data_IF_806255671952
#
_entry.id   IF_806255671952
#
_cell.length_a   1.000
_cell.length_b   1.000
_cell.length_c   1.000
_cell.angle_alpha   90.00
_cell.angle_beta   90.00
_cell.angle_gamma   90.00
#
_symmetry.space_group_name_H-M   'P 1'
#
loop_
_entity.id
_entity.type
_entity.pdbx_description
1 polymer ?
#
# COMPACT_ATOMS: atom_id res chain seq x y z
N UNK A 1 -10.36 -35.19 0.62
CA UNK A 1 -10.53 -34.47 -0.44
C UNK A 1 -11.57 -33.76 -0.08
N UNK A 2 -11.46 -32.50 -0.13
CA UNK A 2 -12.27 -30.99 -0.46
C UNK A 2 -12.03 -30.14 -0.12
N UNK A 3 -11.50 -29.29 -0.97
CA UNK A 3 -11.61 -27.66 -1.14
C UNK A 3 -11.90 -27.08 -0.45
N UNK A 4 -11.74 -25.84 -0.09
CA UNK A 4 -11.93 -24.27 0.51
C UNK A 4 -11.38 -23.47 -0.54
N UNK A 5 -11.53 -23.57 -2.13
CA UNK A 5 -11.38 -22.19 -2.65
C UNK A 5 -12.24 -21.08 -2.35
N UNK A 6 -11.56 -20.08 -2.27
CA UNK A 6 -12.12 -19.06 -2.18
C UNK A 6 -13.42 -18.63 -3.59
N UNK A 7 -14.56 -18.87 -3.22
CA UNK A 7 -15.92 -18.47 -4.44
C UNK A 7 -15.14 -17.25 -4.76
N UNK A 8 -14.32 -16.63 -6.27
CA UNK A 8 -14.22 -16.03 -6.69
C UNK A 8 -15.94 -15.88 -7.38
N UNK A 9 -16.53 -14.80 -7.43
CA UNK A 9 -17.61 -14.57 -8.22
C UNK A 9 -16.71 -14.34 -9.61
N UNK A 10 -16.95 -14.67 -10.22
CA UNK A 10 -16.85 -15.06 -11.98
C UNK A 10 -17.41 -13.67 -12.53
N UNK A 11 -16.94 -12.43 -12.68
CA UNK A 11 -17.26 -11.11 -13.43
C UNK A 11 -16.26 -11.17 -14.49
N UNK A 12 -16.36 -11.88 -15.82
CA UNK A 12 -16.15 -11.60 -17.14
C UNK A 12 -14.47 -11.26 -17.21
N UNK A 13 -13.57 -12.22 -17.80
CA UNK A 13 -12.52 -12.20 -18.65
C UNK A 13 -12.76 -10.77 -19.75
N UNK A 14 -12.69 -9.86 -19.49
CA UNK A 14 -12.25 -8.83 -20.51
C UNK A 14 -11.50 -7.70 -20.05
N UNK A 15 -10.77 -6.96 -21.38
CA UNK A 15 -9.82 -6.13 -20.56
C UNK A 15 -10.46 -5.22 -19.37
N UNK A 16 -9.47 -5.26 -18.59
CA UNK A 16 -10.53 -4.90 -17.21
C UNK A 16 -11.63 -3.54 -17.83
N UNK A 17 -12.88 -3.96 -17.46
CA UNK A 17 -13.62 -3.35 -18.47
C UNK A 17 -14.16 -2.23 -17.61
N UNK A 18 -13.87 -1.08 -18.84
CA UNK A 18 -14.70 0.28 -18.32
C UNK A 18 -15.91 0.18 -17.45
N UNK A 19 -15.67 0.84 -16.11
CA UNK A 19 -16.49 0.68 -15.06
C UNK A 19 -17.41 1.84 -15.00
N UNK A 20 -17.82 2.32 -14.42
CA UNK A 20 -18.45 3.94 -14.11
C UNK A 20 -17.45 4.57 -13.04
N UNK A 21 -16.94 3.31 -12.04
CA UNK A 21 -15.95 3.59 -11.57
C UNK A 21 -14.23 3.64 -11.56
N UNK A 22 -14.16 2.87 -12.87
CA UNK A 22 -12.45 2.88 -13.35
C UNK A 22 -12.47 4.29 -14.14
N UNK A 23 -13.82 4.81 -14.87
CA UNK A 23 -13.79 6.12 -15.39
C UNK A 23 -13.73 7.47 -14.38
N UNK A 24 -14.39 6.66 -13.38
CA UNK A 24 -14.23 8.17 -12.18
C UNK A 24 -13.02 8.33 -11.92
N UNK A 25 -12.25 7.13 -11.27
CA UNK A 25 -11.01 6.99 -11.06
C UNK A 25 -9.64 7.99 -12.07
N UNK A 26 -9.65 7.09 -12.99
CA UNK A 26 -9.02 7.44 -14.15
C UNK A 26 -9.32 9.52 -14.27
N UNK A 27 -10.44 9.92 -14.76
CA UNK A 27 -10.83 11.72 -14.24
C UNK A 27 -10.21 11.95 -12.96
N UNK A 28 -10.28 11.70 -12.01
CA UNK A 28 -9.33 11.70 -11.00
C UNK A 28 -7.48 11.86 -11.14
N UNK A 29 -7.35 10.62 -11.56
CA UNK A 29 -6.04 10.84 -11.63
C UNK A 29 -5.29 11.55 -13.41
N UNK A 30 -6.30 11.77 -14.29
CA UNK A 30 -5.82 12.37 -15.23
C UNK A 30 -6.01 13.78 -14.47
N UNK A 31 -7.18 14.31 -14.20
CA UNK A 31 -6.92 15.97 -13.48
C UNK A 31 -5.59 15.97 -13.06
N UNK A 32 -5.75 15.05 -12.26
CA UNK A 32 -4.14 15.65 -11.30
C UNK A 32 -2.79 15.63 -11.76
N UNK A 33 -2.60 14.90 -13.23
CA UNK A 33 -1.69 15.04 -14.14
C UNK A 33 -1.80 16.00 -14.90
N UNK A 34 -3.03 16.66 -15.51
CA UNK A 34 -3.33 17.60 -16.26
C UNK A 34 -2.48 19.33 -14.93
N UNK A 35 -3.32 19.25 -13.66
CA UNK A 35 -1.99 19.94 -12.94
C UNK A 35 -0.96 19.71 -12.91
N UNK A 36 -0.29 19.25 -12.46
CA UNK A 36 1.37 19.13 -12.94
C UNK A 36 1.71 19.59 -14.42
N UNK A 37 1.20 19.10 -15.48
CA UNK A 37 1.59 19.48 -16.68
C UNK A 37 0.74 21.07 -17.00
N UNK A 38 0.26 21.56 -16.38
CA UNK A 38 -0.49 23.30 -16.66
C UNK A 38 0.73 24.06 -15.58
N UNK A 39 1.35 23.19 -14.83
CA UNK A 39 2.20 23.85 -13.93
C UNK A 39 0.87 24.81 -12.29
N UNK A 40 -0.27 23.93 -12.32
CA UNK A 40 -1.13 23.84 -11.39
C UNK A 40 -1.04 23.73 -10.09
N UNK A 41 -0.62 23.99 -8.90
CA UNK A 41 -0.64 23.25 -7.41
C UNK A 41 -2.01 23.29 -7.26
N UNK A 42 -2.66 24.05 -7.43
CA UNK A 42 -4.22 24.28 -7.00
C UNK A 42 -5.34 22.47 -7.66
N UNK A 43 -5.00 22.55 -8.60
CA UNK A 43 -5.64 21.87 -9.41
C UNK A 43 -5.19 20.77 -8.78
N UNK A 44 -3.84 20.21 -8.69
CA UNK A 44 -3.07 19.07 -8.48
C UNK A 44 -3.94 18.40 -6.88
N UNK A 45 -3.69 19.17 -5.71
CA UNK A 45 -4.21 19.38 -4.56
C UNK A 45 -5.69 18.89 -4.68
N UNK A 46 -6.37 19.72 -5.37
CA UNK A 46 -7.50 19.39 -5.42
C UNK A 46 -8.28 18.19 -5.34
N UNK A 47 -7.49 16.82 -5.75
CA UNK A 47 -7.60 15.71 -5.99
C UNK A 47 -7.45 14.82 -5.15
N UNK A 48 -6.72 15.28 -3.88
CA UNK A 48 -6.82 14.24 -2.79
C UNK A 48 -7.49 14.77 -1.55
N UNK A 49 -7.62 13.40 -0.96
CA UNK A 49 -8.55 13.77 0.61
C UNK A 49 -7.05 14.69 1.34
N UNK A 50 -7.92 14.75 2.52
CA UNK A 50 -7.50 15.53 3.79
C UNK A 50 -6.51 14.84 4.40
N UNK A 51 -6.65 13.55 4.61
CA UNK A 51 -5.66 12.35 5.14
C UNK A 51 -4.92 11.70 4.29
N UNK A 52 -4.36 12.30 3.25
CA UNK A 52 -3.33 11.65 2.04
C UNK A 52 -1.79 11.85 2.96
N UNK A 53 -1.23 10.44 2.27
CA UNK A 53 -0.20 9.93 2.64
C UNK A 53 0.94 9.77 1.26
N UNK A 54 2.13 10.54 1.42
CA UNK A 54 2.90 9.88 -0.11
C UNK A 54 3.81 9.15 0.63
N UNK A 55 4.64 8.39 -0.55
CA UNK A 55 5.51 7.27 -0.34
C UNK A 55 6.30 7.53 -1.80
N UNK A 56 7.58 7.72 -1.33
CA UNK A 56 8.73 7.61 -2.57
C UNK A 56 9.35 5.84 -2.63
N UNK A 57 9.10 5.90 -4.06
CA UNK A 57 9.62 4.20 -4.86
C UNK A 57 9.02 4.39 -6.09
N UNK A 58 8.92 3.10 -6.31
CA UNK A 58 8.81 2.33 -7.67
C UNK A 58 8.12 1.10 -7.60
N UNK A 59 6.98 1.33 -7.64
CA UNK A 59 5.85 0.27 -7.79
C UNK A 59 6.26 -1.23 -8.14
N UNK A 60 7.00 -1.41 -9.15
CA UNK A 60 7.74 -2.46 -9.69
C UNK A 60 8.60 -2.92 -9.37
N UNK A 61 9.27 -2.34 -8.10
CA UNK A 61 10.45 -2.47 -7.17
C UNK A 61 10.05 -2.94 -5.65
N UNK A 62 11.19 -3.88 -5.03
CA UNK A 62 10.85 -4.28 -4.04
C UNK A 62 10.73 -3.12 -2.85
N UNK A 63 9.38 -4.03 -2.20
CA UNK A 63 9.23 -2.27 -1.02
C UNK A 63 9.91 -2.43 0.23
N UNK A 64 11.06 -2.89 0.49
CA UNK A 64 11.27 -2.38 1.41
C UNK A 64 12.92 -1.38 0.73
N UNK A 65 12.67 -1.16 -0.75
CA UNK A 65 12.98 0.18 -1.37
C UNK A 65 12.32 1.24 -1.01
N UNK A 66 11.20 1.37 -0.81
CA UNK A 66 10.31 2.17 -0.79
C UNK A 66 10.50 3.39 0.62
N UNK A 67 10.15 4.29 0.82
CA UNK A 67 10.55 5.89 1.65
C UNK A 67 9.15 6.06 1.98
N UNK A 68 8.95 6.07 3.43
CA UNK A 68 8.05 7.41 3.85
C UNK A 68 8.36 9.00 3.24
N UNK A 69 6.99 9.56 3.08
CA UNK A 69 7.47 10.87 2.50
C UNK A 69 6.65 12.27 3.07
N UNK A 70 5.41 12.24 2.26
CA UNK A 70 4.50 13.19 2.81
C UNK A 70 3.51 12.66 3.94
N UNK A 71 3.83 13.43 5.02
CA UNK A 71 3.09 13.01 5.87
C UNK A 71 1.51 13.66 5.87
N UNK A 72 1.24 14.55 5.20
CA UNK A 72 -0.07 15.02 4.93
C UNK A 72 -0.43 15.77 3.84
N UNK A 73 -1.50 16.24 3.50
CA UNK A 73 -1.68 17.35 2.45
C UNK A 73 -1.07 18.52 2.69
N UNK A 74 -0.81 19.23 3.56
CA UNK A 74 -0.37 20.75 3.66
C UNK A 74 1.21 20.49 3.64
N UNK A 75 2.25 19.34 3.63
CA UNK A 75 3.32 19.39 3.12
C UNK A 75 3.45 19.13 1.94
N UNK A 76 2.46 18.10 0.83
CA UNK A 76 2.57 17.40 -0.39
C UNK A 76 1.86 19.46 -1.27
N UNK A 77 1.13 20.33 -0.97
CA UNK A 77 0.72 21.18 -1.35
C UNK A 77 1.93 21.83 -1.22
N UNK A 78 2.66 22.36 -0.40
CA UNK A 78 3.81 23.25 -0.27
C UNK A 78 5.21 22.62 -1.21
N UNK A 79 5.04 21.12 -1.00
CA UNK A 79 5.97 20.31 -2.22
C UNK A 79 5.42 20.67 -3.87
N UNK A 80 4.06 20.78 -4.03
CA UNK A 80 3.89 21.18 -5.22
C UNK A 80 4.02 22.57 -5.68
N UNK A 81 3.93 23.38 -4.85
CA UNK A 81 4.13 24.98 -5.11
C UNK A 81 5.16 24.87 -5.62
N UNK A 82 6.25 24.91 -4.78
CA UNK A 82 7.61 24.87 -4.93
C UNK A 82 8.06 24.02 -6.42
N UNK A 83 7.93 22.76 -6.50
CA UNK A 83 7.88 22.15 -7.72
C UNK A 83 7.41 22.44 -8.97
N UNK A 84 6.11 23.09 -9.00
CA UNK A 84 5.75 23.75 -10.69
C UNK A 84 5.95 25.06 -10.97
N UNK A 85 6.53 25.66 -9.60
CA UNK A 85 7.64 26.99 -10.08
C UNK A 85 8.88 27.11 -10.35
N UNK A 86 9.34 25.83 -10.08
CA UNK A 86 10.99 25.72 -10.47
C UNK A 86 11.13 24.67 -11.79
N UNK A 87 9.71 23.95 -12.17
CA UNK A 87 9.76 22.71 -13.48
C UNK A 87 9.02 23.01 -13.82
N UNK A 88 8.75 22.86 -15.30
CA UNK A 88 7.88 22.41 -16.59
C UNK A 88 8.07 20.96 -16.66
N UNK A 89 6.74 20.85 -16.89
CA UNK A 89 5.97 19.31 -16.03
C UNK A 89 5.60 18.68 -17.58
N UNK A 90 6.26 17.86 -18.54
CA UNK A 90 5.14 17.25 -19.31
C UNK A 90 5.35 15.91 -18.92
N UNK A 91 4.53 15.11 -18.47
CA UNK A 91 4.32 13.88 -17.76
C UNK A 91 2.99 13.04 -18.28
N UNK A 92 3.06 11.86 -18.61
CA UNK A 92 2.33 10.98 -18.93
C UNK A 92 1.91 9.69 -18.37
N UNK A 93 0.69 9.10 -17.88
CA UNK A 93 0.24 8.14 -17.16
C UNK A 93 -0.51 7.25 -17.88
N UNK A 94 -0.38 6.16 -17.55
CA UNK A 94 -0.84 5.07 -18.25
C UNK A 94 -1.33 4.05 -17.32
N UNK A 95 -2.52 4.00 -16.44
CA UNK A 95 -3.47 3.23 -15.27
C UNK A 95 -3.33 1.81 -15.98
N UNK A 96 -2.93 0.54 -15.63
CA UNK A 96 -2.72 -0.64 -16.60
C UNK A 96 -3.28 -1.52 -15.44
N UNK A 97 -3.65 -1.59 -13.90
CA UNK A 97 -4.06 -2.17 -13.04
C UNK A 97 -5.14 -1.27 -12.16
N UNK A 98 -6.60 -1.89 -11.66
CA UNK A 98 -7.25 -1.32 -11.21
C UNK A 98 -8.00 -2.36 -9.99
N UNK A 99 -7.89 -2.66 -8.77
CA UNK A 99 -8.46 -3.06 -7.53
C UNK A 99 -9.61 -2.30 -7.04
N UNK A 100 -10.64 -2.45 -7.31
CA UNK A 100 -11.92 -1.77 -6.24
C UNK A 100 -12.83 -2.61 -5.69
N UNK A 101 -12.70 -2.06 -4.07
CA UNK A 101 -13.28 -3.42 -3.12
C UNK A 101 -14.12 -1.66 -2.07
N UNK A 102 -15.66 -1.99 -2.61
CA UNK A 102 -16.62 -1.16 -1.61
C UNK A 102 -15.92 0.33 -2.10
N UNK A 103 -15.91 1.32 -1.12
CA UNK A 103 -15.56 2.77 -1.10
C UNK A 103 -13.59 2.71 -1.30
N UNK A 104 -12.85 1.87 -1.71
CA UNK A 104 -11.42 2.02 -1.64
C UNK A 104 -11.06 1.58 -3.21
N UNK A 105 -10.04 2.32 -3.69
CA UNK A 105 -9.47 1.77 -4.69
C UNK A 105 -8.26 1.67 -4.90
N UNK A 106 -7.53 0.66 -5.41
CA UNK A 106 -5.84 0.38 -5.63
C UNK A 106 -5.83 0.58 -7.49
N UNK A 107 -4.52 1.70 -7.63
CA UNK A 107 -4.71 1.64 -8.83
C UNK A 107 -2.86 1.47 -9.16
N UNK A 108 -2.75 0.67 -10.06
CA UNK A 108 -1.17 0.47 -10.66
C UNK A 108 -1.01 1.15 -12.08
N UNK A 109 -0.03 2.65 -12.26
CA UNK A 109 -0.01 3.12 -13.51
C UNK A 109 1.56 3.03 -13.51
N UNK A 110 1.54 3.13 -15.55
CA UNK A 110 2.86 3.33 -16.02
C UNK A 110 3.29 4.59 -15.92
N UNK A 111 4.16 5.72 -15.03
CA UNK A 111 4.38 6.70 -14.90
C UNK A 111 5.49 7.42 -15.88
N UNK A 112 5.28 8.33 -16.40
CA UNK A 112 6.60 8.75 -17.28
C UNK A 112 6.95 10.34 -17.81
N UNK A 113 7.52 10.74 -19.00
CA UNK A 113 7.64 11.84 -18.91
C UNK A 113 8.82 12.52 -18.87
N UNK A 114 9.25 13.80 -18.73
CA UNK A 114 10.21 14.85 -18.20
C UNK A 114 9.86 16.25 -17.57
N UNK A 115 10.88 16.62 -16.70
CA UNK A 115 10.83 17.82 -16.15
C UNK A 115 11.82 18.73 -16.29
N UNK A 116 11.54 19.62 -17.02
CA UNK A 116 12.77 21.00 -17.33
C UNK A 116 13.20 22.24 -16.11
N UNK A 117 14.16 22.06 -15.70
CA UNK A 117 14.13 22.68 -14.44
C UNK A 117 14.07 24.53 -15.24
N UNK A 118 13.88 25.41 -14.38
CA UNK A 118 13.52 26.67 -15.32
C UNK A 118 14.34 27.50 -15.27
N UNK A 119 15.05 27.34 -14.37
CA UNK A 119 16.23 28.42 -13.99
C UNK A 119 17.22 27.91 -15.33
N UNK A 120 17.65 26.63 -15.10
CA UNK A 120 19.16 25.79 -16.15
C UNK A 120 18.43 25.54 -17.21
N UNK A 121 17.14 25.10 -17.95
CA UNK A 121 16.59 24.41 -18.75
C UNK A 121 17.47 22.51 -18.57
N UNK A 122 17.81 22.21 -17.53
CA UNK A 122 18.17 20.74 -17.18
C UNK A 122 16.88 20.38 -17.50
N UNK A 123 16.99 18.88 -18.38
CA UNK A 123 16.11 17.71 -18.25
C UNK A 123 16.35 16.94 -16.91
N UNK A 124 15.47 16.37 -16.99
CA UNK A 124 15.10 15.36 -15.91
C UNK A 124 14.16 14.25 -16.09
N UNK A 125 14.29 12.74 -17.22
CA UNK A 125 13.48 11.83 -17.77
C UNK A 125 13.62 11.13 -16.70
N UNK A 126 11.79 10.62 -16.36
CA UNK A 126 11.45 9.61 -15.93
C UNK A 126 10.45 8.06 -16.32
N UNK A 127 10.77 7.38 -16.00
CA UNK A 127 9.67 6.12 -15.95
C UNK A 127 9.68 5.59 -15.27
N UNK A 128 8.27 5.52 -14.31
CA UNK A 128 8.91 4.27 -13.16
C UNK A 128 7.13 3.62 -13.07
N UNK A 129 6.88 2.75 -12.39
CA UNK A 129 5.41 2.17 -12.10
C UNK A 129 4.76 3.22 -10.45
N UNK A 130 3.92 3.82 -10.84
CA UNK A 130 3.29 3.81 -9.70
C UNK A 130 2.09 3.56 -8.97
N UNK A 131 2.05 3.85 -7.53
CA UNK A 131 0.66 3.00 -6.53
C UNK A 131 0.23 4.14 -6.56
N UNK A 132 -1.14 4.47 -6.43
CA UNK A 132 -2.10 5.31 -5.56
C UNK A 132 -2.98 4.40 -5.26
N UNK A 133 -3.85 4.72 -4.31
CA UNK A 133 -5.29 4.56 -3.30
C UNK A 133 -5.38 5.51 -3.22
N UNK A 134 -7.15 5.17 -3.81
CA UNK A 134 -7.84 6.00 -3.49
C UNK A 134 -9.27 5.83 -2.51
N UNK A 135 -9.98 6.59 -1.86
CA UNK A 135 -11.71 6.93 -1.44
C UNK A 135 -12.47 7.19 -1.84
N UNK A 136 -13.45 6.99 -2.04
CA UNK A 136 -15.33 7.71 -1.97
C UNK A 136 -15.96 7.74 -1.35
N UNK A 137 -15.82 9.42 -1.38
CA UNK A 137 -16.67 9.87 -0.33
C UNK A 137 -17.62 10.14 -1.00
N UNK A 138 -18.84 11.14 -0.22
CA UNK A 138 -20.13 11.75 -0.39
C UNK A 138 -20.18 11.37 -2.39
N UNK A 139 -20.02 10.64 -2.78
CA UNK A 139 -19.95 10.08 -4.25
C UNK A 139 -18.67 10.36 -5.22
N UNK A 140 -17.73 10.86 -4.65
CA UNK A 140 -16.54 11.19 -5.23
C UNK A 140 -15.42 10.92 -4.79
N UNK A 141 -14.62 9.82 -5.72
CA UNK A 141 -13.04 9.87 -5.49
C UNK A 141 -12.22 10.67 -5.25
N UNK A 142 -11.27 10.75 -3.91
CA UNK A 142 -9.98 11.10 -3.66
C UNK A 142 -9.04 10.38 -3.25
N UNK A 143 -7.76 10.99 -3.97
CA UNK A 143 -6.72 10.36 -3.74
C UNK A 143 -6.60 10.27 -2.28
N UNK A 144 -5.95 8.99 -1.62
CA UNK A 144 -5.56 9.09 0.05
C UNK A 144 -4.32 8.77 -0.16
N UNK A 145 -3.21 8.04 -1.46
CA UNK A 145 -2.30 7.99 -0.94
C UNK A 145 -1.24 7.62 -2.22
N UNK A 146 -0.21 7.87 -2.53
CA UNK A 146 0.74 7.03 -3.57
C UNK A 146 2.21 6.34 -3.17
N UNK A 147 2.48 5.89 -3.85
CA UNK A 147 3.59 5.77 -4.04
C UNK A 147 4.02 5.99 -5.59
N UNK A 148 5.16 6.84 -5.35
CA UNK A 148 5.83 7.71 -6.76
C UNK A 148 7.34 8.21 -6.85
N UNK A 149 8.20 8.55 -7.84
CA UNK A 149 8.94 9.16 -7.75
C UNK A 149 8.90 10.66 -8.24
N UNK A 150 9.42 11.75 -7.76
CA UNK A 150 8.94 13.01 -8.13
C UNK A 150 9.89 14.32 -8.09
N UNK A 151 10.38 14.83 -9.36
CA UNK A 151 11.53 15.96 -9.68
C UNK A 151 11.90 16.61 -8.11
N UNK A 152 12.83 17.13 -7.96
CA UNK A 152 12.90 17.98 -6.61
C UNK A 152 12.22 17.03 -5.07
N UNK A 153 12.04 16.18 -5.16
CA UNK A 153 11.59 15.47 -3.68
C UNK A 153 13.16 14.89 -3.24
N UNK A 154 13.51 15.83 -2.84
CA UNK A 154 14.94 15.07 -1.43
C UNK A 154 14.44 13.90 -0.85
N UNK A 155 15.56 13.36 -0.52
CA UNK A 155 15.83 12.27 0.07
C UNK A 155 15.81 13.52 1.29
N UNK A 156 14.88 12.47 2.53
CA UNK A 156 14.92 12.99 3.98
C UNK A 156 15.61 11.79 4.31
N UNK A 157 16.82 12.44 5.64
CA UNK A 157 16.98 11.14 6.50
C UNK A 157 16.04 10.54 7.32
N UNK A 158 15.95 9.55 7.02
CA UNK A 158 15.03 7.96 7.14
C UNK A 158 15.64 7.79 8.64
N UNK A 159 14.71 7.09 9.53
CA UNK A 159 15.50 6.87 11.07
C UNK A 159 15.08 5.55 10.66
N UNK A 160 15.59 4.30 11.79
CA UNK A 160 15.07 3.95 12.44
C UNK A 160 14.31 3.47 13.26
N UNK A 161 13.09 2.73 13.58
CA UNK A 161 12.55 3.06 14.78
C UNK A 161 11.67 1.54 15.60
N UNK A 162 12.32 1.47 17.06
CA UNK A 162 11.71 0.52 17.87
C UNK A 162 10.66 0.53 18.05
N UNK A 163 9.74 1.29 18.18
CA UNK A 163 8.33 1.53 18.39
C UNK A 163 7.67 0.88 17.06
N UNK A 164 8.50 1.07 16.01
CA UNK A 164 7.24 0.02 14.69
C UNK A 164 7.80 -1.02 15.03
N UNK A 165 9.04 -1.96 15.55
CA UNK A 165 9.36 -3.43 15.71
C UNK A 165 8.26 -3.67 16.90
N UNK A 166 8.06 -2.77 17.88
CA UNK A 166 7.49 -3.11 18.85
C UNK A 166 5.98 -3.93 18.62
N UNK A 167 5.62 -2.58 17.75
CA UNK A 167 4.11 -3.07 17.12
C UNK A 167 4.07 -3.66 16.08
N UNK A 168 4.91 -4.08 15.46
CA UNK A 168 5.10 -5.50 14.56
C UNK A 168 5.13 -6.55 15.16
N UNK A 169 5.92 -7.18 16.53
CA UNK A 169 6.52 -8.35 17.53
C UNK A 169 5.21 -8.23 18.10
N UNK A 170 4.28 -7.26 18.89
CA UNK A 170 3.49 -7.51 19.29
C UNK A 170 1.69 -7.79 18.36
N UNK A 171 2.14 -7.72 17.52
CA UNK A 171 0.92 -7.77 16.34
C UNK A 171 1.03 -9.47 16.13
N UNK A 172 2.89 -9.70 16.18
CA UNK A 172 2.76 -11.73 16.14
C UNK A 172 2.32 -12.30 17.11
N UNK A 173 2.63 -11.63 18.57
CA UNK A 173 2.55 -12.34 19.74
C UNK A 173 0.69 -12.35 20.62
N UNK A 174 -0.07 -11.18 19.62
CA UNK A 174 -1.26 -11.06 19.81
C UNK A 174 -1.59 -12.09 19.07
N UNK A 175 -1.58 -12.38 17.70
CA UNK A 175 -1.69 -13.83 16.70
C UNK A 175 -1.87 -14.72 17.58
N UNK A 176 -0.71 -15.18 18.32
CA UNK A 176 -0.46 -16.42 18.92
C UNK A 176 -1.46 -17.02 20.52
N UNK A 177 -1.05 -15.67 21.42
CA UNK A 177 -2.06 -15.71 22.31
C UNK A 177 -3.43 -16.06 22.03
N UNK A 178 -4.06 -15.44 20.95
CA UNK A 178 -5.43 -15.80 19.98
C UNK A 178 -6.21 -15.09 20.61
N UNK A 179 -6.20 -13.79 20.85
CA UNK A 179 -6.67 -12.67 21.21
C UNK A 179 -6.66 -11.43 20.40
N UNK A 180 -8.38 -11.73 19.84
CA UNK A 180 -8.64 -10.77 18.40
C UNK A 180 -8.79 -9.26 18.89
N UNK A 181 -9.29 -9.14 20.15
CA UNK A 181 -9.11 -7.73 20.46
C UNK A 181 -7.45 -6.78 20.86
N UNK A 182 -6.57 -7.56 21.09
CA UNK A 182 -4.97 -7.59 21.31
C UNK A 182 -4.66 -7.45 19.61
N UNK A 183 -4.85 -7.98 19.00
CA UNK A 183 -4.93 -7.89 17.64
C UNK A 183 -5.21 -6.67 17.11
N UNK A 184 -6.79 -6.53 17.03
CA UNK A 184 -7.68 -5.67 16.48
C UNK A 184 -7.02 -4.21 16.64
N UNK A 185 -6.27 -4.08 18.19
CA UNK A 185 -6.01 -3.18 18.92
C UNK A 185 -4.68 -2.52 18.08
N UNK A 186 -3.89 -3.14 17.40
CA UNK A 186 -2.86 -2.36 16.93
C UNK A 186 -2.96 -1.85 15.81
N UNK A 187 -3.81 -1.81 15.41
CA UNK A 187 -4.92 -1.05 13.99
C UNK A 187 -5.16 0.11 14.23
N UNK A 188 -4.65 0.83 13.47
CA UNK A 188 -6.04 2.09 12.98
C UNK A 188 -7.35 1.99 12.14
N UNK A 189 -7.53 3.25 12.56
CA UNK A 189 -9.31 3.54 12.42
C UNK A 189 -9.34 2.99 10.24
N UNK A 190 -8.92 3.98 10.16
CA UNK A 190 -8.38 4.02 8.34
C UNK A 190 -7.94 2.91 7.52
N UNK A 191 -8.00 1.57 8.19
CA UNK A 191 -6.93 0.53 8.44
C UNK A 191 -7.65 0.15 6.77
N UNK A 192 -6.45 -0.61 5.45
CA UNK A 192 -6.56 -0.85 4.76
C UNK A 192 -5.91 -2.46 4.47
N UNK A 193 -6.47 -3.22 3.99
CA UNK A 193 -4.84 -4.44 3.86
C UNK A 193 -5.41 -5.08 2.77
N UNK A 194 -4.15 -5.72 2.03
CA UNK A 194 -4.03 -6.09 0.83
C UNK A 194 -3.46 -7.64 0.24
N UNK A 195 -3.71 -8.34 -0.26
CA UNK A 195 -3.08 -9.79 0.05
C UNK A 195 -2.52 -9.82 -1.67
N UNK A 196 -1.20 -9.65 -1.62
CA UNK A 196 -0.14 -10.33 -2.37
C UNK A 196 0.17 -11.35 -3.64
N UNK A 197 -0.93 -12.36 -3.13
CA UNK A 197 -0.55 -13.97 -3.47
C UNK A 197 0.84 -14.55 -3.77
N UNK A 198 1.40 -14.39 -3.05
CA UNK A 198 2.98 -14.87 -3.50
C UNK A 198 3.67 -14.48 -4.29
N UNK A 199 3.78 -13.45 -4.66
CA UNK A 199 3.71 -12.78 -6.69
C UNK A 199 4.72 -11.96 -6.63
N UNK A 200 4.80 -10.87 -5.44
CA UNK A 200 5.61 -9.76 -5.44
C UNK A 200 5.05 -8.56 -6.23
N UNK A 201 4.06 -8.85 -7.05
CA UNK A 201 3.54 -7.66 -8.24
C UNK A 201 2.84 -6.92 -7.56
N UNK A 202 2.40 -5.92 -7.58
CA UNK A 202 2.12 -4.54 -7.37
C UNK A 202 0.23 -5.19 -8.41
N UNK A 203 0.48 -5.07 -9.52
CA UNK A 203 -0.67 -5.40 -10.20
C UNK A 203 -1.63 -6.63 -10.25
N UNK A 204 -0.69 -7.76 -8.90
CA UNK A 204 -1.55 -8.66 -8.56
C UNK A 204 -1.94 -8.23 -7.62
N UNK A 205 -2.25 -7.30 -6.49
CA UNK A 205 -2.42 -7.20 -5.04
C UNK A 205 -4.05 -6.61 -4.94
N UNK A 206 -4.87 -7.39 -4.13
CA UNK A 206 -6.13 -6.95 -4.31
C UNK A 206 -6.82 -6.73 -2.44
N UNK A 207 -7.14 -5.56 -2.56
CA UNK A 207 -8.14 -5.43 -1.36
C UNK A 207 -8.79 -6.43 -0.74
N UNK A 208 -8.40 -6.96 0.61
CA UNK A 208 -8.87 -8.03 1.35
C UNK A 208 -9.75 -7.16 2.99
N UNK A 209 -8.93 -5.96 3.24
CA UNK A 209 -9.70 -5.27 4.23
C UNK A 209 -10.02 -3.85 3.85
N UNK A 210 -11.54 -3.06 3.48
CA UNK A 210 -11.50 -1.92 3.62
C UNK A 210 -12.23 -1.16 4.81
N UNK A 211 -11.17 -1.07 5.85
CA UNK A 211 -11.51 -0.96 7.33
C UNK A 211 -11.22 -1.89 8.45
N UNK A 212 -11.14 -1.02 9.56
CA UNK A 212 -10.87 -1.58 10.49
C UNK A 212 -11.85 -2.53 11.53
N UNK A 213 -13.23 -2.34 11.02
CA UNK A 213 -14.82 -3.03 11.34
C UNK A 213 -14.43 -4.48 10.99
N UNK A 214 -14.17 -4.66 9.27
CA UNK A 214 -13.85 -5.76 8.75
C UNK A 214 -13.06 -6.69 9.09
N UNK A 215 -11.69 -6.11 9.36
CA UNK A 215 -10.95 -6.92 9.68
C UNK A 215 -10.78 -7.42 11.44
N UNK A 216 -11.63 -6.33 11.92
CA UNK A 216 -11.83 -6.71 13.85
C UNK A 216 -12.80 -8.48 13.38
N UNK A 217 -13.65 -8.35 12.42
CA UNK A 217 -15.17 -9.36 12.51
C UNK A 217 -14.34 -10.66 12.10
N UNK A 218 -13.21 -10.41 10.54
CA UNK A 218 -12.41 -11.37 10.77
C UNK A 218 -11.71 -11.92 11.66
N UNK A 219 -11.00 -11.67 12.22
CA UNK A 219 -9.99 -11.67 13.66
C UNK A 219 -10.96 -12.67 14.32
N UNK A 220 -12.19 -11.74 15.07
CA UNK A 220 -12.63 -13.02 15.75
C UNK A 220 -13.06 -14.41 15.63
N UNK A 221 -13.70 -14.55 13.67
CA UNK A 221 -13.95 -15.74 13.22
C UNK A 221 -12.90 -16.26 12.89
N UNK A 222 -11.44 -16.05 12.68
CA UNK A 222 -10.28 -16.89 12.50
C UNK A 222 -9.53 -17.42 13.77
N UNK A 223 -10.19 -16.72 14.41
CA UNK A 223 -9.25 -16.97 16.29
C UNK A 223 -9.90 -18.33 16.68
N UNK A 224 -11.34 -18.13 16.39
CA UNK A 224 -12.51 -18.79 17.18
C UNK A 224 -12.27 -20.56 16.48
N UNK A 225 -11.38 -20.52 15.39
CA UNK A 225 -11.53 -21.84 14.71
C UNK A 225 -9.81 -21.99 14.24
N UNK A 226 -8.78 -21.33 14.67
CA UNK A 226 -7.45 -21.68 14.34
C UNK A 226 -6.46 -20.79 15.29
N UNK A 227 -5.28 -21.97 15.65
CA UNK A 227 -4.34 -21.08 16.28
C UNK A 227 -3.01 -20.54 15.55
N UNK A 228 -2.23 -20.35 16.00
CA UNK A 228 -1.00 -19.59 15.31
C UNK A 228 0.24 -19.60 15.44
N UNK A 229 1.20 -19.83 15.19
CA UNK A 229 2.54 -20.00 15.59
C UNK A 229 3.14 -19.56 14.06
N UNK A 230 3.76 -18.05 15.06
CA UNK A 230 4.55 -16.99 13.99
C UNK A 230 5.82 -16.35 14.50
N UNK A 231 6.98 -17.17 13.57
CA UNK A 231 8.28 -16.43 13.91
C UNK A 231 8.41 -15.46 12.75
N UNK A 232 8.80 -14.48 13.41
CA UNK A 232 8.56 -12.66 12.34
C UNK A 232 9.59 -12.15 12.56
N UNK A 233 10.63 -12.22 11.42
CA UNK A 233 11.63 -11.28 11.49
C UNK A 233 11.60 -9.90 10.80
N UNK A 234 12.05 -8.83 11.51
CA UNK A 234 11.56 -7.25 10.53
C UNK A 234 12.98 -7.09 10.21
N UNK A 235 12.97 -7.31 8.98
CA UNK A 235 13.98 -6.71 7.71
C UNK A 235 14.29 -5.07 7.65
N UNK A 236 12.89 -4.72 7.55
CA UNK A 236 13.16 -2.92 7.24
C UNK A 236 12.47 -2.54 7.96
N UNK A 237 12.71 -1.24 8.58
CA UNK A 237 12.37 -0.24 8.99
C UNK A 237 12.64 1.11 8.49
N UNK A 238 11.83 1.86 7.63
CA UNK A 238 12.26 3.27 7.46
C UNK A 238 10.77 4.06 7.74
N UNK A 239 11.09 4.83 8.72
CA UNK A 239 10.30 6.00 9.53
C UNK A 239 10.69 7.42 9.17
N UNK A 240 9.68 8.41 8.98
CA UNK A 240 9.64 9.66 9.10
C UNK A 240 8.81 10.57 9.41
N UNK A 241 8.64 11.39 10.00
CA UNK A 241 7.81 12.24 10.45
C UNK A 241 6.36 11.60 10.79
N UNK A 242 6.61 10.76 11.59
CA UNK A 242 5.25 9.64 12.04
C UNK A 242 4.95 8.73 11.19
N UNK A 243 5.25 8.82 9.74
CA UNK A 243 5.23 7.86 9.09
C UNK A 243 6.12 6.75 9.01
N UNK A 244 5.96 5.36 8.74
CA UNK A 244 6.72 3.86 8.58
C UNK A 244 6.59 3.47 7.31
N UNK A 245 7.47 3.14 6.82
CA UNK A 245 7.41 1.47 5.66
C UNK A 245 8.39 0.28 6.41
N UNK A 246 7.61 -0.58 6.93
CA UNK A 246 8.82 -1.76 7.15
C UNK A 246 7.99 -3.21 6.21
N UNK A 247 9.31 -4.20 6.47
CA UNK A 247 8.88 -5.07 5.50
C UNK A 247 9.52 -6.26 6.69
N UNK A 248 8.85 -7.56 6.63
CA UNK A 248 8.85 -8.70 7.71
C UNK A 248 9.34 -9.85 6.73
N UNK A 249 10.10 -10.77 7.47
CA UNK A 249 9.79 -11.99 6.59
C UNK A 249 8.90 -13.15 7.63
N UNK A 250 8.09 -13.96 7.64
CA UNK A 250 6.97 -14.39 8.37
C UNK A 250 7.50 -15.97 7.90
N UNK A 251 7.42 -16.79 9.10
CA UNK A 251 7.14 -18.27 8.89
C UNK A 251 5.81 -18.19 10.01
N UNK A 252 4.66 -18.44 9.08
CA UNK A 252 3.46 -18.71 10.04
C UNK A 252 2.81 -20.12 9.67
N UNK A 253 2.40 -20.97 10.91
CA UNK A 253 1.99 -22.38 11.15
C UNK A 253 0.12 -21.50 11.70
N UNK A 254 -0.74 -22.30 11.02
CA UNK A 254 -2.26 -22.15 11.57
C UNK A 254 -2.74 -24.13 11.99
N UNK A 255 -3.04 -23.87 13.07
CA UNK A 255 -3.65 -25.14 13.12
C UNK A 255 -5.29 -25.09 13.45
N UNK A 256 -5.83 -26.08 12.42
CA UNK A 256 -7.77 -25.95 12.78
C UNK A 256 -7.89 -26.66 14.41
N UNK A 257 -8.63 -25.94 15.28
CA UNK A 257 -8.75 -26.43 16.29
C UNK A 257 -9.34 -27.65 16.63
N UNK A 258 -10.79 -27.76 15.75
CA UNK A 258 -11.27 -28.92 15.77
C UNK A 258 -10.42 -30.29 15.13
N UNK A 259 -9.65 -30.01 14.14
CA UNK A 259 -9.10 -31.25 13.65
C UNK A 259 -7.49 -31.55 13.39
N UNK A 260 -6.88 -30.57 14.17
CA UNK A 260 -5.68 -30.67 14.03
C UNK A 260 -4.65 -30.47 12.92
N UNK A 261 -5.54 -29.95 11.77
CA UNK A 261 -4.70 -30.02 10.62
C UNK A 261 -4.04 -28.57 10.81
N UNK A 262 -2.88 -28.80 10.12
CA UNK A 262 -1.55 -28.40 9.89
C UNK A 262 -1.19 -27.54 8.67
N UNK A 263 -1.35 -25.82 8.59
CA UNK A 263 -0.76 -25.51 7.31
C UNK A 263 0.55 -24.33 7.73
N UNK A 264 1.76 -24.56 6.86
CA UNK A 264 2.63 -23.56 7.05
C UNK A 264 3.09 -23.33 5.99
N UNK A 265 3.39 -21.37 5.99
CA UNK A 265 3.95 -20.75 4.80
C UNK A 265 4.89 -20.33 5.41
N UNK A 266 5.96 -19.44 4.25
CA UNK A 266 6.86 -18.81 4.67
C UNK A 266 6.21 -17.46 3.35
N UNK A 267 6.65 -16.32 3.98
CA UNK A 267 6.27 -14.92 3.14
C UNK A 267 6.92 -13.65 3.61
N UNK A 268 7.42 -12.64 2.58
CA UNK A 268 7.42 -11.04 3.12
C UNK A 268 5.86 -10.26 3.39
N UNK A 269 5.97 -9.65 4.01
CA UNK A 269 4.99 -8.77 4.33
C UNK A 269 5.38 -7.24 4.11
N UNK A 270 4.78 -6.59 3.96
CA UNK A 270 4.75 -5.03 3.86
C UNK A 270 3.72 -4.27 4.72
N UNK A 271 4.03 -3.36 5.60
CA UNK A 271 3.52 -2.88 6.58
C UNK A 271 3.80 -1.29 6.64
N UNK A 272 2.05 -0.67 6.80
CA UNK A 272 2.32 0.83 6.61
C UNK A 272 1.79 0.82 7.93
N UNK A 273 2.55 1.64 9.02
CA UNK A 273 2.37 2.43 9.81
C UNK A 273 2.84 4.40 10.16
N UNK A 274 1.77 4.28 11.12
CA UNK A 274 1.64 5.85 11.40
C UNK A 274 1.23 6.20 12.86
N UNK A 275 2.17 7.01 13.35
CA UNK A 275 1.68 7.78 14.98
C UNK A 275 0.39 8.48 14.84
N UNK A 276 -0.13 7.88 15.34
CA UNK A 276 -1.33 8.41 16.57
C UNK A 276 -0.95 8.63 18.08
N UNK A 277 -1.20 10.31 17.47
CA UNK A 277 -0.62 10.78 19.32
C UNK A 277 1.16 9.80 19.69
N UNK A 278 1.24 9.49 20.52
CA UNK A 278 2.24 8.52 21.10
C UNK A 278 2.49 7.32 21.06
N UNK A 279 1.35 6.46 19.92
CA UNK A 279 1.56 5.11 19.54
C UNK A 279 1.84 5.47 18.17
N UNK A 280 2.34 3.91 17.87
CA UNK A 280 2.41 3.22 16.61
C UNK A 280 0.97 2.87 16.04
N UNK A 281 0.72 2.82 14.86
CA UNK A 281 -0.40 1.99 14.44
C UNK A 281 -0.51 1.84 13.27
N UNK A 282 -0.51 0.64 12.79
CA UNK A 282 -0.74 -0.10 11.49
C UNK A 282 -1.91 0.11 10.45
N UNK A 283 -1.54 1.17 9.74
CA UNK A 283 -2.55 1.86 8.85
C UNK A 283 -2.59 1.09 7.95
N UNK A 284 -1.66 -0.05 7.23
CA UNK A 284 -2.12 -0.79 6.40
C UNK A 284 -1.31 -2.07 6.14
N UNK A 285 -1.73 -2.90 5.34
CA UNK A 285 -0.26 -4.11 4.99
C UNK A 285 -0.76 -4.19 3.74
N UNK A 286 -0.12 -5.26 3.21
CA UNK A 286 0.32 -5.99 2.03
C UNK A 286 0.73 -7.75 2.33
N UNK A 287 0.09 -8.72 2.98
CA UNK A 287 0.58 -9.90 3.15
C UNK A 287 0.61 -10.53 1.82
N UNK A 288 1.78 -11.45 1.78
CA UNK A 288 2.35 -12.65 0.90
C UNK A 288 2.90 -12.36 0.11
N UNK A 289 3.97 -11.18 -0.03
CA UNK A 289 4.69 -10.65 -1.39
C UNK A 289 5.75 -11.89 -1.85
N UNK A 290 5.52 -12.66 -1.17
CA UNK A 290 6.51 -13.94 -1.72
C UNK A 290 7.90 -13.93 -0.79
N UNK A 291 8.84 -14.93 -1.49
CA UNK A 291 10.14 -14.91 -0.85
C UNK A 291 10.81 -14.16 -2.10
N UNK A 292 12.28 -13.69 -1.70
CA UNK A 292 13.00 -13.27 -2.38
C UNK A 292 14.32 -14.06 -2.63
N UNK A 293 13.94 -15.35 -2.19
CA UNK A 293 14.60 -16.59 -2.78
C UNK A 293 14.17 -17.10 -4.19
N UNK A 294 15.04 -16.85 -4.93
CA UNK A 294 15.07 -17.15 -5.90
C UNK A 294 15.36 -18.21 -6.08
N UNK A 295 14.23 -19.27 -7.07
CA UNK A 295 14.14 -20.68 -7.68
C UNK A 295 15.29 -21.51 -6.97
N UNK A 296 15.02 -22.53 -6.23
CA UNK A 296 14.66 -24.29 -5.87
C UNK A 296 14.00 -24.82 -5.03
N UNK A 297 13.26 -24.54 -4.79
CA UNK A 297 12.03 -26.46 -4.21
C UNK A 297 11.65 -26.86 -5.44
N UNK A 298 12.17 -27.84 -5.95
CA UNK A 298 11.22 -28.40 -6.54
C UNK A 298 9.96 -29.03 -6.26
N UNK A 299 9.55 -28.76 -7.02
CA UNK A 299 7.48 -29.64 -7.23
C UNK A 299 8.19 -31.15 -6.97
N UNK A 300 8.08 -31.40 -5.76
CA UNK A 300 8.10 -33.17 -5.32
C UNK A 300 6.19 -33.12 -4.63
N UNK A 301 6.01 -34.18 -5.04
CA UNK A 301 4.50 -34.80 -5.22
C UNK A 301 3.10 -33.92 -5.80
#
# INVERSE_FOLDING_TARGET
MSMLFWISVLLGTGWAGETVETIAIRKVLGDELAGWNMGNAKLIVLQYAPYFRGYRGDAGRDPATWEPGFRDLGEFEAFCREAVSRYRFDLSRNPIYFDIYKNKALVVAEDGGEAVERASGRRITFSYKSLWTLEKEGGSWKITGFLRKLPGWDRESLRDSDGVREVLLGEARAWQEGDPGKVAGLYGADFVGYEGYDRGDTEKWRISFSGLAPFRAFCRKRLSRTSYTISRKVISVKALKGSALAVTEEKATTTHKLTGKKLSAEHRDLWILEKEGKSWKIVGFVRRLGSTARDHVSRGL
#
